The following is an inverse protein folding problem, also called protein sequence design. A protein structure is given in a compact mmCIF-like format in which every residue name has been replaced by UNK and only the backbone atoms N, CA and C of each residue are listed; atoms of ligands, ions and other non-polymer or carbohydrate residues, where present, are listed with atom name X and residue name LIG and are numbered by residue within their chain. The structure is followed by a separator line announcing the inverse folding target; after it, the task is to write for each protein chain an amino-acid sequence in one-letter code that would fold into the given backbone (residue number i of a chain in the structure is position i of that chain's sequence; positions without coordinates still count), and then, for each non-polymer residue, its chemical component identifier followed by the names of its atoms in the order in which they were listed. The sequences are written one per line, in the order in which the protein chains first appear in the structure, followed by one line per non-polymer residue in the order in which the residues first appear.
data_IF_594047884655
#
_entry.id   IF_594047884655
#
_cell.length_a   1.000
_cell.length_b   1.000
_cell.length_c   1.000
_cell.angle_alpha   90.00
_cell.angle_beta   90.00
_cell.angle_gamma   90.00
#
_symmetry.space_group_name_H-M   'P 1'
#
loop_
_entity.id
_entity.type
_entity.pdbx_description
1 polymer ?
#
# COMPACT_ATOMS: atom_id res chain seq x y z
N UNK A 1 -5.06 53.98 46.93
CA UNK A 1 -4.65 53.89 45.38
C UNK A 1 -3.47 53.80 44.98
N UNK A 2 -3.31 53.06 43.78
CA UNK A 2 -4.48 52.15 42.94
C UNK A 2 -3.88 51.12 42.39
N UNK A 3 -4.74 50.20 41.69
CA UNK A 3 -4.36 48.88 41.21
C UNK A 3 -3.16 48.14 41.14
N UNK A 4 -2.98 46.48 41.01
CA UNK A 4 -3.45 46.13 40.08
C UNK A 4 -3.76 44.27 40.80
N UNK A 5 -4.67 43.63 40.74
CA UNK A 5 -5.41 42.52 39.74
C UNK A 5 -4.85 40.55 39.10
N UNK A 6 -5.74 40.29 39.23
CA UNK A 6 -5.89 38.94 38.69
C UNK A 6 -5.77 37.98 39.37
N UNK A 7 -6.21 36.65 39.96
CA UNK A 7 -6.29 35.44 39.60
C UNK A 7 -5.80 34.40 39.04
N UNK A 8 -6.06 33.43 39.80
CA UNK A 8 -6.13 31.90 39.57
C UNK A 8 -5.01 31.43 38.44
N UNK A 9 -4.99 30.20 38.31
CA UNK A 9 -5.40 29.36 38.53
C UNK A 9 -4.14 27.99 39.13
N UNK A 10 -4.60 27.04 40.42
CA UNK A 10 -5.45 25.50 40.14
C UNK A 10 -4.32 24.79 39.04
N UNK A 11 -4.93 23.66 39.89
CA UNK A 11 -4.28 22.49 39.65
C UNK A 11 -2.60 21.92 38.52
N UNK A 12 -1.83 21.12 39.17
CA UNK A 12 -2.01 19.81 39.03
C UNK A 12 -2.17 18.80 37.83
N UNK A 13 -1.23 18.45 37.26
CA UNK A 13 -1.03 16.84 36.90
C UNK A 13 0.55 16.55 36.52
N UNK A 14 0.70 15.49 37.84
CA UNK A 14 1.61 14.29 38.11
C UNK A 14 1.29 13.29 36.26
N UNK A 15 2.52 13.86 35.34
CA UNK A 15 2.58 12.72 34.41
C UNK A 15 3.93 12.53 34.37
N UNK A 16 4.08 11.31 34.78
CA UNK A 16 5.56 10.26 34.87
C UNK A 16 5.61 10.48 33.30
N UNK A 17 6.96 11.37 32.64
CA UNK A 17 7.29 11.30 31.58
C UNK A 17 8.22 9.92 31.70
N UNK A 18 7.66 9.25 30.42
CA UNK A 18 7.56 8.05 29.84
C UNK A 18 8.67 8.33 28.48
N UNK A 19 10.18 8.31 29.15
CA UNK A 19 11.32 7.76 28.61
C UNK A 19 10.95 6.36 27.94
N UNK A 20 10.00 6.34 27.06
CA UNK A 20 9.80 5.65 25.72
C UNK A 20 11.12 5.38 25.27
N UNK A 21 11.98 4.65 25.31
CA UNK A 21 13.22 5.03 24.52
C UNK A 21 13.00 5.68 22.93
N UNK A 22 13.28 6.28 22.02
CA UNK A 22 13.35 5.61 20.61
C UNK A 22 13.74 4.25 20.04
N UNK A 23 12.73 3.31 20.28
CA UNK A 23 12.74 2.24 19.45
C UNK A 23 13.55 2.48 18.85
N UNK A 24 14.54 1.95 18.23
CA UNK A 24 15.47 1.98 16.88
C UNK A 24 14.72 1.70 15.76
N UNK A 25 14.49 3.09 15.24
CA UNK A 25 13.51 2.86 13.86
C UNK A 25 14.53 2.31 13.36
N UNK A 26 14.31 1.60 12.70
CA UNK A 26 14.78 0.55 11.34
C UNK A 26 14.57 1.62 10.27
N UNK A 27 15.56 2.17 9.74
CA UNK A 27 15.23 3.10 8.42
C UNK A 27 15.06 1.98 7.68
N UNK A 28 13.66 2.25 7.46
CA UNK A 28 12.58 0.79 6.63
C UNK A 28 13.72 1.28 5.48
N UNK A 29 13.61 -0.31 4.50
CA UNK A 29 14.15 -0.49 3.55
C UNK A 29 13.73 0.34 2.04
N UNK A 30 14.72 0.73 1.25
CA UNK A 30 14.13 1.17 0.15
C UNK A 30 12.68 0.10 -0.24
N UNK A 31 12.61 -1.33 -0.47
CA UNK A 31 11.38 -1.74 -0.69
C UNK A 31 10.67 -1.70 -0.18
N UNK A 32 11.05 -1.33 1.44
CA UNK A 32 9.50 -1.05 2.44
C UNK A 32 8.97 0.33 1.98
N UNK A 33 10.20 1.04 2.13
CA UNK A 33 9.31 2.45 1.56
C UNK A 33 8.37 2.36 0.25
N UNK A 34 8.93 1.73 -1.03
CA UNK A 34 7.58 2.15 -1.87
C UNK A 34 7.13 1.52 -1.88
N UNK A 35 6.61 0.17 -1.24
CA UNK A 35 5.35 -0.90 -0.74
C UNK A 35 4.77 0.15 0.23
N UNK A 36 4.98 0.78 0.89
CA UNK A 36 4.29 1.91 1.90
C UNK A 36 3.54 2.89 1.16
N UNK A 37 4.73 3.62 0.22
CA UNK A 37 3.92 4.39 -0.82
C UNK A 37 2.59 4.16 -1.77
N UNK A 38 3.43 2.74 -2.29
CA UNK A 38 2.20 2.48 -3.36
C UNK A 38 0.89 1.77 -2.33
N UNK A 39 0.72 1.70 -1.65
CA UNK A 39 -0.49 1.42 -0.31
C UNK A 39 -0.78 2.51 -0.51
N UNK A 40 -0.15 3.79 -0.03
CA UNK A 40 -0.89 4.87 0.72
C UNK A 40 -1.86 5.61 -0.81
N UNK A 41 -0.73 5.00 -2.38
CA UNK A 41 -1.53 5.85 -3.34
C UNK A 41 -2.70 5.06 -3.63
N UNK A 42 -3.25 3.69 -3.57
CA UNK A 42 -4.05 2.75 -3.35
C UNK A 42 -5.32 3.07 -2.45
N UNK A 43 -4.64 3.18 -1.10
CA UNK A 43 -6.11 3.70 0.00
C UNK A 43 -6.44 4.45 -0.07
N UNK A 44 -6.80 5.37 -1.16
CA UNK A 44 -8.07 6.44 -1.35
C UNK A 44 -9.34 5.70 -2.55
N UNK A 45 -8.59 4.46 -2.84
CA UNK A 45 -9.82 3.90 -3.22
C UNK A 45 -10.70 3.35 -2.45
N UNK A 46 -12.29 3.21 -3.34
CA UNK A 46 -13.31 3.48 -2.61
C UNK A 46 -13.71 1.68 -1.85
N UNK A 47 -12.24 0.69 -2.67
CA UNK A 47 -12.55 -0.75 -2.18
C UNK A 47 -11.49 -0.37 -0.94
N UNK A 48 -11.71 -1.85 0.11
CA UNK A 48 -11.35 -2.41 1.27
C UNK A 48 -9.71 -2.44 0.73
N UNK A 49 -8.76 -1.67 1.35
CA UNK A 49 -6.98 -2.41 0.97
C UNK A 49 -6.70 -2.79 1.85
N UNK A 50 -5.89 -4.00 2.06
CA UNK A 50 -5.30 -4.92 2.84
C UNK A 50 -3.89 -5.46 2.27
N UNK A 51 -2.86 -5.30 2.99
CA UNK A 51 -1.42 -5.96 2.46
C UNK A 51 -1.17 -7.04 3.47
N UNK A 52 -1.22 -8.15 2.53
CA UNK A 52 -0.30 -8.99 2.97
C UNK A 52 -0.88 -10.25 3.63
N UNK A 53 -2.37 -9.72 4.16
CA UNK A 53 -3.42 -10.56 4.32
C UNK A 53 -3.95 -11.58 3.84
N UNK A 54 -4.98 -12.43 4.60
CA UNK A 54 -5.44 -13.33 4.00
C UNK A 54 -6.82 -13.08 3.25
N UNK A 55 -7.39 -13.57 2.31
CA UNK A 55 -8.65 -13.44 1.75
C UNK A 55 -9.89 -12.81 3.00
N UNK A 56 -10.52 -12.25 3.29
CA UNK A 56 -11.68 -12.48 4.44
C UNK A 56 -13.14 -13.06 3.76
N UNK A 57 -13.62 -13.38 4.78
CA UNK A 57 -14.84 -14.51 4.48
C UNK A 57 -15.84 -13.16 3.87
N UNK A 58 -15.96 -11.65 4.28
CA UNK A 58 -16.79 -11.19 3.85
C UNK A 58 -16.24 -9.99 2.80
N UNK A 59 -16.74 -10.17 1.71
CA UNK A 59 -16.19 -9.03 0.39
C UNK A 59 -16.69 -7.90 0.46
N UNK A 60 -16.30 -6.97 0.54
CA UNK A 60 -17.20 -5.07 0.71
C UNK A 60 -18.02 -5.58 -0.42
N UNK A 61 -19.46 -4.42 -0.67
CA UNK A 61 -19.59 -4.47 -2.26
C UNK A 61 -18.73 -3.39 -2.88
N UNK A 62 -18.18 -2.65 -2.26
CA UNK A 62 -17.14 -1.69 -3.05
C UNK A 62 -16.04 -1.85 -3.86
N UNK A 63 -16.14 -3.52 -3.40
CA UNK A 63 -14.79 -4.45 -3.74
C UNK A 63 -13.34 -4.54 -2.91
N UNK A 64 -12.72 -5.14 -2.81
CA UNK A 64 -11.36 -5.75 -2.03
C UNK A 64 -9.85 -6.01 -2.98
N UNK A 65 -9.16 -5.15 -2.37
CA UNK A 65 -7.92 -5.08 -3.03
C UNK A 65 -6.85 -5.64 -2.02
N UNK A 66 -6.16 -6.56 -2.29
CA UNK A 66 -4.84 -6.82 -1.33
C UNK A 66 -3.55 -7.17 -1.68
N UNK A 67 -2.97 -5.81 -1.77
CA UNK A 67 -1.38 -6.10 -1.77
C UNK A 67 -0.62 -7.20 -1.34
N UNK A 68 -0.35 -7.94 -2.27
CA UNK A 68 0.81 -8.86 -1.84
C UNK A 68 2.30 -7.69 -2.00
N UNK A 69 2.99 -8.15 -1.41
CA UNK A 69 4.35 -7.90 -1.04
C UNK A 69 5.10 -8.05 -2.15
N UNK A 70 4.75 -9.36 -2.53
CA UNK A 70 5.43 -10.14 -3.91
C UNK A 70 7.37 -10.31 -3.34
N UNK A 71 7.76 -10.53 -4.76
CA UNK A 71 9.52 -10.94 -4.76
C UNK A 71 10.41 -9.56 -5.55
N UNK A 72 11.16 -9.61 -5.16
CA UNK A 72 11.97 -8.13 -5.18
C UNK A 72 12.77 -8.57 -6.81
N UNK A 73 12.52 -9.63 -6.92
CA UNK A 73 13.44 -10.41 -8.02
C UNK A 73 15.17 -10.30 -7.85
N UNK A 74 16.01 -10.68 -8.68
CA UNK A 74 17.08 -10.56 -8.63
C UNK A 74 17.72 -8.99 -9.46
N UNK A 75 18.52 -8.46 -8.44
CA UNK A 75 18.25 -7.02 -9.60
C UNK A 75 19.49 -7.12 -10.50
N UNK A 76 19.84 -6.32 -11.13
CA UNK A 76 20.93 -5.75 -11.92
C UNK A 76 21.49 -4.45 -11.46
N UNK A 77 23.29 -4.85 -11.44
CA UNK A 77 23.90 -4.44 -10.89
C UNK A 77 24.80 -3.19 -11.85
N UNK A 78 25.06 -2.52 -11.29
CA UNK A 78 25.75 -1.27 -12.16
C UNK A 78 27.07 -1.29 -11.01
N UNK A 79 28.17 -1.33 -11.57
CA UNK A 79 29.67 -1.34 -10.77
C UNK A 79 30.30 -0.06 -10.21
N UNK A 80 29.66 0.84 -11.23
CA UNK A 80 30.57 2.44 -10.91
C UNK A 80 29.43 3.34 -11.53
N UNK A 81 28.97 3.78 -9.99
CA UNK A 81 29.06 3.75 -8.63
C UNK A 81 28.42 2.23 -8.57
N UNK A 82 28.19 1.78 -7.30
CA UNK A 82 28.12 0.43 -6.98
C UNK A 82 26.16 0.97 -7.25
N UNK A 83 25.47 0.51 -8.10
CA UNK A 83 23.99 0.51 -7.70
C UNK A 83 23.57 -0.89 -8.18
N UNK A 84 22.38 -1.02 -7.07
CA UNK A 84 21.44 -2.16 -7.57
C UNK A 84 19.84 -1.56 -7.78
N UNK A 85 19.68 -2.41 -9.63
CA UNK A 85 18.14 -1.94 -9.70
C UNK A 85 17.61 -3.01 -9.75
N UNK A 86 16.38 -3.00 -9.22
CA UNK A 86 15.36 -3.70 -8.55
C UNK A 86 14.12 -3.91 -9.58
N UNK A 87 13.51 -5.09 -10.30
CA UNK A 87 12.34 -5.34 -10.66
C UNK A 87 11.47 -6.16 -9.78
N UNK A 88 10.56 -5.37 -8.79
CA UNK A 88 10.42 -5.82 -7.92
C UNK A 88 8.72 -5.95 -7.97
N UNK A 89 8.26 -7.30 -8.46
CA UNK A 89 7.06 -7.71 -8.83
C UNK A 89 6.10 -7.89 -7.54
N UNK A 90 5.23 -6.65 -7.33
CA UNK A 90 3.94 -6.77 -6.41
C UNK A 90 2.66 -7.49 -6.66
N UNK A 91 2.01 -7.66 -6.05
CA UNK A 91 1.11 -8.20 -6.97
C UNK A 91 -0.14 -7.98 -6.09
N UNK A 92 -1.81 -7.15 -6.62
CA UNK A 92 -2.70 -6.83 -6.45
C UNK A 92 -3.71 -7.87 -6.49
N UNK A 93 -4.36 -8.40 -5.89
CA UNK A 93 -5.35 -9.05 -5.84
C UNK A 93 -6.51 -9.03 -5.79
N UNK A 94 -7.47 -8.60 -6.61
CA UNK A 94 -8.85 -7.37 -6.71
C UNK A 94 -9.27 -8.07 -6.85
N UNK A 95 -10.63 -8.39 -5.62
CA UNK A 95 -11.88 -9.09 -5.37
C UNK A 95 -13.07 -8.61 -5.27
N UNK A 96 -14.38 -8.57 -5.98
CA UNK A 96 -15.65 -7.99 -6.42
C UNK A 96 -16.52 -9.04 -6.43
N UNK A 97 -17.90 -9.10 -5.41
CA UNK A 97 -18.88 -9.75 -5.62
C UNK A 97 -19.47 -9.29 -6.98
N UNK A 98 -20.04 -10.56 -7.45
CA UNK A 98 -20.64 -11.12 -8.65
C UNK A 98 -22.00 -11.44 -8.83
N UNK A 99 -22.61 -9.89 -7.97
CA UNK A 99 -24.16 -9.92 -8.11
C UNK A 99 -24.47 -9.00 -9.15
N UNK A 100 -26.62 -9.05 -9.17
CA UNK A 100 -27.03 -8.51 -10.39
C UNK A 100 -26.82 -7.11 -10.38
N UNK A 101 -25.74 -6.39 -11.35
CA UNK A 101 -25.49 -4.99 -11.83
C UNK A 101 -23.80 -4.90 -11.69
N UNK A 102 -23.12 -5.78 -11.19
CA UNK A 102 -21.56 -5.46 -10.89
C UNK A 102 -20.26 -5.92 -11.94
N UNK A 103 -20.72 -6.65 -12.99
CA UNK A 103 -19.46 -6.31 -14.03
C UNK A 103 -19.09 -4.52 -14.24
N UNK A 104 -19.62 -4.07 -14.40
CA UNK A 104 -18.78 -2.68 -14.27
C UNK A 104 -18.15 -2.45 -13.02
N UNK A 105 -18.67 -3.05 -11.89
CA UNK A 105 -17.82 -2.40 -10.12
C UNK A 105 -16.26 -3.02 -10.72
N UNK A 106 -15.95 -4.25 -10.89
CA UNK A 106 -14.64 -4.76 -11.27
C UNK A 106 -13.61 -3.85 -12.46
N UNK A 107 -14.36 -3.37 -13.71
CA UNK A 107 -14.36 -3.09 -14.78
C UNK A 107 -13.67 -1.33 -14.05
N UNK A 108 -14.55 -0.61 -13.03
CA UNK A 108 -14.66 0.69 -12.99
C UNK A 108 -12.89 0.39 -11.60
N UNK A 109 -13.09 -0.72 -10.91
CA UNK A 109 -11.88 -0.52 -9.86
C UNK A 109 -10.72 -0.63 -10.77
N UNK A 110 -10.69 -1.57 -11.58
CA UNK A 110 -9.42 -2.03 -12.56
C UNK A 110 -8.84 -0.71 -12.88
N UNK A 111 -9.90 0.02 -13.33
CA UNK A 111 -9.58 1.47 -14.35
C UNK A 111 -9.42 2.63 -13.16
N UNK A 112 -9.90 1.99 -12.01
CA UNK A 112 -9.66 3.66 -10.69
C UNK A 112 -7.95 3.33 -10.37
N UNK A 113 -7.35 1.60 -10.08
CA UNK A 113 -6.33 1.61 -9.93
C UNK A 113 -4.94 1.86 -11.09
N UNK A 114 -6.09 1.61 -12.19
CA UNK A 114 -4.88 2.46 -13.54
C UNK A 114 -4.79 3.62 -13.24
N UNK A 115 -5.93 4.67 -13.21
CA UNK A 115 -5.57 5.49 -13.30
C UNK A 115 -5.01 6.26 -11.83
N UNK A 116 -4.91 5.46 -10.41
CA UNK A 116 -4.01 6.11 -9.58
C UNK A 116 -2.68 6.10 -9.69
N UNK A 117 -2.68 4.54 -10.14
CA UNK A 117 -1.12 4.24 -10.96
C UNK A 117 -0.13 5.40 -11.95
N UNK A 118 -1.38 5.78 -13.20
CA UNK A 118 -1.00 6.82 -13.86
C UNK A 118 -0.34 8.04 -13.22
N UNK A 119 -1.18 8.41 -12.36
CA UNK A 119 -1.48 9.49 -11.99
C UNK A 119 -0.29 9.95 -11.25
N UNK A 120 1.20 9.41 -10.51
CA UNK A 120 1.98 9.09 -10.35
C UNK A 120 2.56 7.96 -10.03
N UNK A 121 3.54 7.63 -11.46
CA UNK A 121 4.13 6.46 -11.41
C UNK A 121 5.80 6.49 -11.04
N UNK A 122 5.97 7.49 -10.15
CA UNK A 122 7.19 7.64 -9.26
C UNK A 122 6.82 7.60 -7.66
N UNK A 123 5.91 7.43 -7.20
CA UNK A 123 5.23 7.24 -5.93
C UNK A 123 6.21 8.72 -5.13
N UNK A 124 6.10 9.41 -5.57
CA UNK A 124 6.56 10.96 -5.04
C UNK A 124 8.11 10.47 -5.32
N UNK A 125 9.09 10.12 -6.31
CA UNK A 125 10.42 9.90 -6.44
C UNK A 125 11.20 9.07 -5.78
N UNK A 126 9.95 8.07 -4.88
CA UNK A 126 10.55 6.76 -3.82
C UNK A 126 10.77 5.75 -4.77
N UNK A 127 10.47 5.61 -6.47
CA UNK A 127 10.08 4.66 -7.17
C UNK A 127 10.73 5.06 -8.20
N UNK A 128 11.64 4.33 -9.63
CA UNK A 128 12.11 5.09 -10.83
C UNK A 128 10.97 4.92 -12.00
N UNK A 129 10.52 4.00 -11.44
CA UNK A 129 8.87 3.42 -12.88
C UNK A 129 8.17 2.50 -11.60
N UNK A 130 7.01 2.89 -12.19
CA UNK A 130 5.93 1.84 -11.93
C UNK A 130 5.31 1.20 -13.55
N UNK A 131 5.58 0.05 -13.69
CA UNK A 131 4.63 -1.11 -15.07
C UNK A 131 3.53 -1.79 -14.24
N UNK A 132 2.67 -1.52 -14.32
CA UNK A 132 1.28 -2.19 -14.34
C UNK A 132 1.16 -3.31 -15.22
N UNK A 133 1.09 -4.14 -14.99
CA UNK A 133 0.70 -5.90 -16.08
C UNK A 133 -1.01 -5.72 -15.97
N UNK A 134 -1.31 -6.61 -16.95
CA UNK A 134 -2.80 -6.57 -17.47
C UNK A 134 -3.21 -7.75 -16.32
N UNK A 135 -4.30 -7.44 -15.90
CA UNK A 135 -5.08 -8.14 -14.75
C UNK A 135 -5.78 -9.76 -15.52
N UNK A 136 -5.09 -10.12 -15.05
CA UNK A 136 -4.87 -11.90 -14.69
C UNK A 136 -6.73 -12.03 -14.53
N UNK A 137 -7.43 -12.69 -14.49
CA UNK A 137 -8.20 -13.39 -13.83
C UNK A 137 -8.60 -14.92 -13.22
N UNK A 138 -8.70 -14.98 -12.02
CA UNK A 138 -8.67 -16.02 -11.12
C UNK A 138 -9.80 -16.89 -10.64
N UNK A 139 -10.14 -17.88 -11.03
CA UNK A 139 -11.46 -18.75 -10.39
C UNK A 139 -10.57 -18.73 -8.28
N UNK A 140 -11.65 -18.38 -7.72
CA UNK A 140 -11.80 -18.92 -6.47
C UNK A 140 -12.51 -20.00 -6.66
N UNK A 141 -12.45 -21.42 -5.95
CA UNK A 141 -13.31 -21.58 -5.72
C UNK A 141 -13.56 -22.05 -4.29
N UNK A 142 -14.70 -21.48 -3.82
CA UNK A 142 -15.29 -21.09 -2.38
C UNK A 142 -16.57 -21.63 -2.99
N UNK A 143 -16.79 -22.50 -1.37
CA UNK A 143 -18.31 -23.59 -1.37
C UNK A 143 -19.25 -22.57 -0.99
N UNK A 144 -19.95 -22.19 -1.70
CA UNK A 144 -21.05 -21.45 -1.90
C UNK A 144 -20.95 -20.01 -2.18
N UNK A 145 -20.15 -19.47 -2.43
CA UNK A 145 -20.03 -18.21 -3.35
C UNK A 145 -20.02 -18.31 -5.15
N UNK A 146 -20.77 -18.41 -5.56
CA UNK A 146 -20.76 -18.32 -7.05
C UNK A 146 -21.17 -17.58 -7.47
N UNK A 147 -20.73 -16.19 -6.95
CA UNK A 147 -20.50 -14.84 -7.19
C UNK A 147 -19.34 -13.99 -6.35
N UNK A 148 -18.36 -14.07 -6.69
CA UNK A 148 -17.10 -13.80 -6.70
C UNK A 148 -16.43 -13.54 -8.03
N UNK A 149 -16.03 -12.44 -8.35
CA UNK A 149 -14.95 -12.19 -9.38
C UNK A 149 -13.21 -11.56 -9.13
N UNK A 150 -12.45 -12.87 -9.15
CA UNK A 150 -10.88 -11.97 -8.61
C UNK A 150 -9.74 -11.83 -10.06
N UNK A 151 -9.20 -11.34 -10.18
CA UNK A 151 -8.13 -10.93 -10.98
C UNK A 151 -6.95 -10.51 -9.80
N UNK A 152 -5.54 -10.90 -10.32
CA UNK A 152 -4.21 -10.57 -10.27
C UNK A 152 -3.74 -9.68 -11.01
N UNK A 153 -3.42 -8.26 -10.42
CA UNK A 153 -2.60 -7.23 -11.28
C UNK A 153 -0.87 -7.02 -10.81
N UNK A 154 -0.10 -7.71 -11.59
CA UNK A 154 1.05 -7.44 -11.12
C UNK A 154 1.24 -6.12 -11.76
N UNK A 155 2.40 -5.37 -10.43
CA UNK A 155 2.59 -4.09 -10.87
C UNK A 155 4.50 -4.54 -10.75
N UNK A 156 5.01 -3.81 -11.55
CA UNK A 156 6.67 -4.02 -11.69
C UNK A 156 7.13 -2.59 -10.93
N UNK A 157 7.76 -2.50 -9.86
CA UNK A 157 8.43 -1.40 -9.41
C UNK A 157 9.70 -1.63 -9.32
N UNK A 158 10.17 -1.14 -10.15
CA UNK A 158 11.74 -0.05 -10.45
C UNK A 158 12.15 0.84 -9.84
N UNK A 159 12.71 -0.20 -8.89
CA UNK A 159 13.84 1.30 -7.82
C UNK A 159 14.80 0.74 -7.46
N UNK A 160 16.26 1.89 -7.94
CA UNK A 160 17.97 1.93 -7.57
C UNK A 160 17.71 1.85 -6.10
N UNK A 161 18.77 0.92 -5.28
CA UNK A 161 19.46 1.69 -4.01
C UNK A 161 20.77 1.12 -4.29
N UNK A 162 21.75 1.41 -3.29
CA UNK A 162 22.95 1.63 -3.27
C UNK A 162 23.61 0.31 -2.37
N UNK A 163 22.36 -0.51 -1.58
CA UNK A 163 22.65 -1.25 -0.91
C UNK A 163 20.99 -2.40 -0.53
N UNK A 164 21.55 -4.09 -0.84
CA UNK A 164 20.40 -4.40 -1.23
C UNK A 164 19.63 -4.50 -0.13
N UNK A 165 20.34 -4.42 1.35
CA UNK A 165 19.40 -4.59 2.82
C UNK A 165 18.76 -3.36 3.12
N UNK A 166 19.20 -2.02 3.10
CA UNK A 166 18.36 -1.04 2.80
C UNK A 166 17.17 -0.25 1.91
#
# INVERSE_FOLDING_TARGET
MPHIGTRELICTIHTRFDLRSPKLDKLPTTRETVLAALHTRLQPLAALFLRDEVLPERIPSAGLIILRDGQPGEPEVTLSPLRYHYQHRAELEVVVQTGTGRASAFDTLISAIGAALEADRTLGDLCDWIEPEAPSSVDLPIEGASTLKAAVITVVLHYTTTNPLL
#
